data_IF_081080253041
#
_entry.id   IF_081080253041
#
_cell.length_a   1.000
_cell.length_b   1.000
_cell.length_c   1.000
_cell.angle_alpha   90.00
_cell.angle_beta   90.00
_cell.angle_gamma   90.00
#
_symmetry.space_group_name_H-M   'P 1'
#
loop_
_entity.id
_entity.type
_entity.pdbx_description
1 polymer ?
#
# COMPACT_ATOMS: atom_id res chain seq x y z
N UNK A 1 -1.80 13.13 7.48
CA UNK A 1 -2.02 12.69 5.65
C UNK A 1 -3.24 11.93 5.70
N UNK A 2 -3.53 12.40 4.53
CA UNK A 2 -5.35 11.79 4.61
C UNK A 2 -4.93 10.44 2.74
N UNK A 3 -3.76 10.45 2.34
CA UNK A 3 -3.93 9.48 1.24
C UNK A 3 -1.81 9.51 1.38
N UNK A 4 -2.23 8.32 1.70
CA UNK A 4 -0.51 7.69 1.45
C UNK A 4 0.14 6.81 0.26
N UNK A 5 1.12 6.90 -0.21
CA UNK A 5 1.68 6.33 -1.45
C UNK A 5 2.48 5.72 -0.79
N UNK A 6 2.94 4.39 -1.04
CA UNK A 6 4.65 3.75 -0.50
C UNK A 6 4.70 2.85 -2.32
N UNK A 7 5.68 3.22 -2.77
CA UNK A 7 5.97 2.54 -3.94
C UNK A 7 7.46 1.71 -3.12
N UNK A 8 8.11 0.89 -3.56
CA UNK A 8 9.33 -0.35 -3.00
C UNK A 8 8.73 -1.65 -3.89
N UNK A 9 10.11 -1.80 -4.37
CA UNK A 9 10.65 -2.99 -5.21
C UNK A 9 9.60 -4.30 -4.55
N UNK A 10 9.21 -5.26 -5.37
CA UNK A 10 8.76 -6.89 -4.61
C UNK A 10 9.61 -7.46 -4.14
N UNK A 11 9.02 -7.93 -3.12
CA UNK A 11 9.42 -8.77 -1.73
C UNK A 11 10.02 -7.97 -0.49
N UNK A 12 9.59 -6.97 -0.71
CA UNK A 12 9.62 -6.02 0.65
C UNK A 12 8.36 -5.66 1.34
N UNK A 13 8.14 -6.92 1.74
CA UNK A 13 7.10 -6.73 2.79
C UNK A 13 5.95 -6.03 3.08
N UNK A 14 5.62 -4.97 1.96
CA UNK A 14 4.48 -3.90 1.39
C UNK A 14 3.48 -4.75 2.57
N UNK A 15 2.79 -5.65 1.75
CA UNK A 15 1.65 -6.18 2.19
C UNK A 15 1.12 -6.25 3.78
N UNK A 16 2.50 -7.23 4.38
CA UNK A 16 2.40 -7.44 5.17
C UNK A 16 2.62 -6.16 6.47
N UNK A 17 3.01 -4.99 6.03
CA UNK A 17 3.26 -3.98 6.50
C UNK A 17 1.94 -3.00 6.51
N UNK A 18 1.11 -3.49 5.26
CA UNK A 18 -0.41 -2.59 5.35
C UNK A 18 -1.65 -3.47 5.82
N UNK A 19 -1.43 -5.25 6.52
CA UNK A 19 -2.00 -5.23 7.32
C UNK A 19 -2.01 -5.28 8.67
N UNK A 20 -0.60 -4.58 9.52
CA UNK A 20 -0.37 -3.96 10.57
C UNK A 20 -1.18 -2.93 10.34
N UNK A 21 -1.51 -1.87 9.62
CA UNK A 21 -1.94 -0.52 9.30
C UNK A 21 -3.27 -0.92 9.29
N UNK A 22 -3.96 -2.06 8.62
CA UNK A 22 -5.48 -1.89 8.62
C UNK A 22 -5.51 -2.20 9.86
N UNK A 23 -4.99 -3.56 10.85
CA UNK A 23 -5.63 -3.52 12.15
C UNK A 23 -5.52 -2.47 13.29
N UNK A 24 -4.63 -1.56 12.80
CA UNK A 24 -4.44 -0.02 13.67
C UNK A 24 -5.48 0.60 13.33
N UNK A 25 -5.89 0.70 12.25
CA UNK A 25 -6.93 1.72 11.79
C UNK A 25 -8.41 0.98 11.84
N UNK A 26 -8.15 0.06 11.88
CA UNK A 26 -9.52 -1.11 13.01
C UNK A 26 -9.84 -1.00 14.23
N UNK A 27 -8.94 -0.87 15.23
CA UNK A 27 -9.21 -0.63 16.05
C UNK A 27 -8.43 -0.18 17.32
N UNK A 28 -7.02 0.81 16.93
CA UNK A 28 -6.27 1.24 17.90
C UNK A 28 -6.04 3.02 17.59
N UNK A 29 -7.01 2.99 16.51
CA UNK A 29 -7.14 5.01 15.54
C UNK A 29 -7.65 5.55 16.93
N UNK A 30 -8.91 4.95 17.31
CA UNK A 30 -9.55 5.76 18.29
C UNK A 30 -10.80 6.24 17.21
N UNK A 31 -11.12 5.62 16.26
CA UNK A 31 -12.65 5.82 15.17
C UNK A 31 -13.87 4.87 15.66
N UNK A 32 -15.06 5.64 16.14
CA UNK A 32 -15.76 4.41 16.19
C UNK A 32 -16.73 4.08 14.53
N UNK A 33 -16.46 3.15 14.77
CA UNK A 33 -17.34 2.16 13.57
C UNK A 33 -16.66 2.60 12.11
N UNK A 34 -15.27 2.35 13.04
CA UNK A 34 -14.61 2.57 11.61
C UNK A 34 -14.48 1.34 10.72
N UNK A 35 -14.69 1.47 9.12
CA UNK A 35 -14.50 0.84 8.05
C UNK A 35 -13.42 0.52 7.23
N UNK A 36 -12.75 -0.46 7.44
CA UNK A 36 -11.01 -1.05 6.91
C UNK A 36 -11.36 -1.95 5.49
N UNK A 37 -11.02 -1.43 4.61
CA UNK A 37 -10.88 -2.31 3.35
C UNK A 37 -9.69 -2.20 2.68
N UNK A 38 -9.24 -3.79 2.02
CA UNK A 38 -8.37 -4.32 1.80
C UNK A 38 -8.66 -4.46 -0.20
N UNK A 39 -8.47 -3.82 -0.90
CA UNK A 39 -8.49 -3.81 -2.63
C UNK A 39 -7.69 -4.02 -3.52
N UNK A 40 -7.75 -4.65 -4.77
CA UNK A 40 -6.54 -4.80 -5.60
C UNK A 40 -7.55 -5.20 -6.77
N UNK A 41 -6.97 -5.65 -7.88
CA UNK A 41 -7.05 -5.59 -9.40
C UNK A 41 -8.23 -6.70 -9.43
N UNK A 42 -8.08 -7.83 -8.31
CA UNK A 42 -8.87 -9.14 -8.08
C UNK A 42 -9.08 -9.45 -6.72
N UNK A 43 -9.93 -9.88 -6.34
CA UNK A 43 -10.68 -10.61 -4.85
C UNK A 43 -9.41 -10.96 -4.53
N UNK A 44 -8.83 -12.09 -5.05
CA UNK A 44 -7.55 -13.06 -4.29
C UNK A 44 -7.00 -12.20 -4.09
N UNK A 45 -6.25 -11.28 -4.79
CA UNK A 45 -5.44 -10.22 -4.80
C UNK A 45 -5.65 -9.45 -3.24
N UNK A 46 -6.52 -8.72 -3.06
CA UNK A 46 -7.15 -7.83 -2.26
C UNK A 46 -7.27 -8.84 -0.69
N UNK A 47 -7.39 -10.42 -0.83
CA UNK A 47 -7.29 -11.19 0.65
C UNK A 47 -6.15 -11.10 1.04
N UNK A 48 -5.32 -11.00 0.09
CA UNK A 48 -3.62 -11.68 1.07
C UNK A 48 -3.14 -10.62 1.84
N UNK A 49 -3.65 -9.04 1.59
CA UNK A 49 -3.62 -8.43 3.21
C UNK A 49 -4.52 -8.65 4.34
N UNK A 50 -5.64 -8.82 3.52
CA UNK A 50 -6.26 -9.19 5.04
C UNK A 50 -6.10 -10.81 5.50
N UNK A 51 -5.89 -11.52 4.49
CA UNK A 51 -5.40 -13.38 5.36
C UNK A 51 -4.40 -12.93 6.38
N UNK A 52 -3.47 -11.68 6.08
CA UNK A 52 -1.77 -11.86 6.30
C UNK A 52 -2.29 -11.05 8.22
N UNK A 53 -3.28 -10.40 8.16
CA UNK A 53 -3.89 -9.63 9.38
C UNK A 53 -4.32 -10.19 10.45
N UNK A 54 -5.36 -11.16 9.50
CA UNK A 54 -6.09 -12.73 10.13
C UNK A 54 -5.30 -13.08 11.22
N UNK A 55 -3.53 -13.20 10.10
CA UNK A 55 -2.93 -14.49 10.55
C UNK A 55 -2.09 -13.48 11.93
N UNK A 56 -2.23 -12.43 11.46
CA UNK A 56 -1.11 -11.74 12.78
C UNK A 56 -2.30 -11.87 14.02
N UNK A 57 -3.69 -11.72 13.85
CA UNK A 57 -4.23 -11.49 14.77
C UNK A 57 -4.34 -13.43 15.53
N UNK A 58 -4.04 -14.10 14.83
CA UNK A 58 -4.24 -15.81 15.31
C UNK A 58 -3.22 -15.80 16.01
N UNK A 59 -2.11 -15.16 15.40
CA UNK A 59 -0.77 -15.72 16.05
C UNK A 59 -0.54 -15.12 17.57
N UNK A 60 -1.01 -13.96 17.23
CA UNK A 60 -0.48 -12.95 18.52
C UNK A 60 -1.96 -12.79 19.76
N UNK A 61 -2.82 -14.19 19.57
CA UNK A 61 -4.10 -14.40 20.35
C UNK A 61 -4.04 -13.72 21.97
N UNK A 62 -2.79 -13.84 22.55
CA UNK A 62 -2.90 -13.71 23.84
C UNK A 62 -2.95 -12.10 24.02
N UNK A 63 -2.58 -11.40 23.08
CA UNK A 63 -2.67 -9.51 22.45
C UNK A 63 -3.76 -9.02 22.14
N UNK A 64 -3.59 -9.22 20.38
CA UNK A 64 -4.15 -9.03 19.66
C UNK A 64 -5.69 -9.34 19.64
N UNK A 65 -6.26 -10.81 19.84
CA UNK A 65 -7.06 -11.70 20.18
C UNK A 65 -8.18 -11.14 21.46
N UNK A 66 -7.34 -10.27 22.15
CA UNK A 66 -8.45 -9.73 22.78
C UNK A 66 -9.34 -8.18 22.30
N UNK A 67 -8.77 -7.49 21.49
CA UNK A 67 -9.26 -6.32 20.32
C UNK A 67 -10.01 -7.01 19.55
N UNK A 68 -9.37 -8.00 19.09
CA UNK A 68 -10.38 -8.29 17.74
C UNK A 68 -10.41 -10.20 17.46
N UNK A 69 -11.83 -10.18 17.15
CA UNK A 69 -12.19 -11.21 16.33
C UNK A 69 -12.54 -11.39 14.89
N UNK A 70 -12.52 -12.87 14.69
CA UNK A 70 -12.59 -13.08 13.03
C UNK A 70 -13.14 -13.97 12.53
N UNK A 71 -13.91 -14.02 10.91
CA UNK A 71 -14.70 -15.32 10.68
C UNK A 71 -13.78 -15.03 8.88
N UNK A 72 -14.48 -15.37 8.50
CA UNK A 72 -14.25 -16.27 6.66
C UNK A 72 -13.30 -14.71 6.04
N UNK A 73 -14.38 -13.73 6.13
CA UNK A 73 -14.81 -12.47 5.36
C UNK A 73 -14.35 -11.28 6.08
N UNK A 74 -14.13 -11.19 7.61
CA UNK A 74 -13.98 -10.13 8.17
C UNK A 74 -12.97 -10.27 9.83
N UNK A 75 -12.85 -9.29 9.99
CA UNK A 75 -11.89 -8.87 11.21
C UNK A 75 -12.62 -7.84 11.80
N UNK A 76 -13.12 -8.12 13.20
CA UNK A 76 -14.09 -7.36 14.18
C UNK A 76 -13.59 -6.48 14.91
N UNK A 77 -13.76 -5.46 15.53
CA UNK A 77 -13.45 -5.30 16.87
C UNK A 77 -15.16 -4.38 17.41
N UNK A 78 -15.49 -5.34 18.39
CA UNK A 78 -16.35 -5.02 18.76
C UNK A 78 -17.01 -3.91 19.70
N UNK A 79 -16.05 -3.21 20.18
CA UNK A 79 -16.28 -2.48 21.54
C UNK A 79 -16.76 -0.90 20.48
N UNK A 80 -15.98 -0.96 19.32
CA UNK A 80 -15.94 0.57 18.53
C UNK A 80 -17.07 0.07 17.36
N UNK A 81 -17.33 -0.91 17.06
CA UNK A 81 -18.50 -1.82 16.06
C UNK A 81 -17.72 -1.65 14.73
N UNK A 82 -16.04 -1.63 14.78
CA UNK A 82 -15.37 -1.39 13.72
C UNK A 82 -15.34 -2.80 12.76
N UNK A 83 -14.72 -2.56 11.33
CA UNK A 83 -14.40 -4.32 10.69
C UNK A 83 -13.58 -3.80 9.71
N UNK A 84 -12.96 -4.86 9.47
CA UNK A 84 -11.69 -5.18 8.55
C UNK A 84 -11.92 -5.94 7.59
N UNK A 85 -12.48 -5.72 5.95
CA UNK A 85 -13.28 -6.76 4.70
C UNK A 85 -12.26 -6.60 3.75
N UNK A 86 -11.99 -7.51 2.67
CA UNK A 86 -11.28 -7.18 1.80
C UNK A 86 -12.79 -6.84 0.44
N UNK A 87 -12.02 -6.33 -0.60
CA UNK A 87 -13.41 -5.32 -1.38
C UNK A 87 -13.29 -6.38 -2.40
N UNK A 88 -15.04 -6.77 -2.88
CA UNK A 88 -15.00 -7.03 -4.37
C UNK A 88 -14.54 -6.47 -5.22
N UNK A 89 -14.32 -7.07 -6.42
CA UNK A 89 -13.79 -6.05 -7.95
C UNK A 89 -14.75 -5.58 -8.34
N UNK A 90 -16.44 -5.59 -7.87
CA UNK A 90 -17.39 -4.66 -8.15
C UNK A 90 -17.61 -3.60 -7.83
N UNK A 91 -17.79 -2.52 -8.50
CA UNK A 91 -17.05 -0.89 -8.38
C UNK A 91 -18.79 -0.57 -7.79
N UNK A 92 -19.37 -1.11 -8.09
CA UNK A 92 -21.30 -1.08 -7.89
C UNK A 92 -21.74 -0.95 -6.78
N UNK A 93 -20.81 -1.54 -5.58
CA UNK A 93 -21.34 -1.75 -4.33
C UNK A 93 -20.12 -0.72 -3.35
N UNK A 94 -19.62 -0.13 -4.49
CA UNK A 94 -18.89 1.30 -3.01
C UNK A 94 -19.57 2.67 -2.75
N UNK A 95 -20.58 3.12 -3.48
CA UNK A 95 -21.00 4.24 -3.23
C UNK A 95 -21.96 4.05 -1.75
N UNK A 96 -22.00 3.19 -0.75
CA UNK A 96 -22.10 3.00 0.24
C UNK A 96 -21.40 3.01 1.38
N UNK A 97 -20.11 3.07 1.03
CA UNK A 97 -18.99 2.58 2.33
C UNK A 97 -18.89 4.00 2.93
N UNK A 98 -18.48 3.67 4.27
CA UNK A 98 -18.19 4.93 4.94
C UNK A 98 -16.75 4.34 5.49
N UNK A 99 -16.06 4.57 4.54
CA UNK A 99 -14.44 4.07 4.55
C UNK A 99 -13.89 4.64 6.19
N UNK A 100 -12.75 4.37 6.55
CA UNK A 100 -12.26 4.77 7.71
C UNK A 100 -10.85 4.25 6.81
N UNK A 101 -10.47 3.67 6.42
CA UNK A 101 -8.92 3.07 5.69
C UNK A 101 -9.45 2.12 4.44
N UNK A 102 -8.96 2.87 3.40
CA UNK A 102 -8.83 1.69 2.06
C UNK A 102 -7.64 1.54 1.79
N UNK A 103 -7.12 0.51 1.68
CA UNK A 103 -5.72 -0.01 1.52
C UNK A 103 -5.44 -1.01 -0.28
N UNK A 104 -4.62 -0.01 -1.31
CA UNK A 104 -4.74 -0.83 -2.17
C UNK A 104 -3.84 -1.26 -2.43
N UNK A 105 -3.51 -2.42 -2.61
CA UNK A 105 -2.41 -3.08 -3.24
C UNK A 105 -2.45 -3.50 -4.85
N UNK A 106 -0.99 -3.01 -4.82
CA UNK A 106 -0.70 -3.61 -6.35
C UNK A 106 -1.46 -2.47 -7.52
N UNK A 107 -0.98 -0.95 -7.16
CA UNK A 107 -1.36 -0.20 -7.65
C UNK A 107 -0.79 0.12 -9.13
N UNK A 108 0.11 -0.64 -9.66
CA UNK A 108 0.32 -0.49 -11.00
C UNK A 108 -0.08 -1.58 -11.82
N UNK A 109 -1.22 -2.61 -11.10
CA UNK A 109 -1.56 -3.64 -11.89
C UNK A 109 -3.20 -3.27 -12.52
N UNK A 110 -3.47 -1.75 -11.53
CA UNK A 110 -4.74 -0.99 -12.15
C UNK A 110 -4.72 -0.80 -13.51
N UNK A 111 -5.87 -0.83 -13.88
CA UNK A 111 -5.48 -0.09 -15.34
C UNK A 111 -6.16 1.18 -15.88
N UNK A 112 -7.23 1.12 -15.07
CA UNK A 112 -8.20 2.56 -14.29
C UNK A 112 -8.33 3.01 -13.41
N UNK A 113 -8.47 4.57 -12.92
CA UNK A 113 -8.82 5.13 -12.13
C UNK A 113 -9.67 4.60 -11.30
N UNK A 114 -11.07 3.75 -11.35
CA UNK A 114 -12.49 3.57 -10.91
C UNK A 114 -11.62 3.34 -9.66
N UNK A 115 -11.19 2.35 -9.34
CA UNK A 115 -11.10 1.75 -7.78
C UNK A 115 -10.57 2.90 -7.06
N UNK A 116 -9.94 3.33 -7.50
CA UNK A 116 -8.91 4.55 -6.61
C UNK A 116 -9.88 6.26 -6.21
N UNK A 117 -10.72 6.41 -7.41
CA UNK A 117 -11.18 7.41 -7.35
C UNK A 117 -12.52 7.49 -6.53
N UNK A 118 -13.46 6.03 -6.32
CA UNK A 118 -14.61 5.48 -5.67
C UNK A 118 -13.80 5.14 -4.49
N UNK A 119 -12.87 4.76 -3.70
CA UNK A 119 -12.50 4.54 -2.56
C UNK A 119 -11.76 6.33 -1.79
N UNK A 120 -11.39 7.06 -2.98
CA UNK A 120 -11.34 7.93 -2.21
C UNK A 120 -12.04 8.78 -1.83
N UNK A 121 -13.37 9.01 -2.70
CA UNK A 121 -14.38 9.71 -2.24
C UNK A 121 -15.62 8.91 -1.15
N UNK A 122 -15.38 7.98 -0.88
CA UNK A 122 -16.25 7.20 -0.22
C UNK A 122 -15.20 7.81 1.26
N UNK A 123 -13.91 7.93 1.39
CA UNK A 123 -13.63 8.74 2.73
C UNK A 123 -14.06 9.85 3.23
N UNK A 124 -14.78 10.41 2.30
CA UNK A 124 -15.42 11.78 2.60
C UNK A 124 -16.24 12.62 4.08
N UNK A 125 -16.79 11.10 4.54
CA UNK A 125 -17.65 11.62 5.61
C UNK A 125 -17.14 10.99 7.04
N UNK A 126 -15.43 10.97 6.66
CA UNK A 126 -14.42 10.51 7.70
C UNK A 126 -13.92 11.75 8.23
N UNK A 127 -13.50 12.34 9.54
CA UNK A 127 -12.38 13.18 9.70
C UNK A 127 -10.94 13.04 9.38
N UNK A 128 -10.44 11.92 9.61
CA UNK A 128 -9.21 11.16 9.35
C UNK A 128 -9.20 10.29 8.66
N UNK A 129 -9.69 9.62 7.64
CA UNK A 129 -10.01 8.24 7.11
C UNK A 129 -8.16 8.48 6.27
N UNK A 130 -7.68 7.63 6.06
CA UNK A 130 -6.80 6.74 5.20
C UNK A 130 -6.94 6.19 3.83
N UNK A 131 -6.74 6.85 3.02
CA UNK A 131 -6.27 5.75 1.42
C UNK A 131 -4.44 5.68 1.50
N UNK A 132 -4.53 4.50 1.82
CA UNK A 132 -3.25 3.81 1.56
C UNK A 132 -2.72 3.29 0.42
N UNK A 133 -2.38 3.70 -1.13
CA UNK A 133 -1.65 3.13 -1.88
C UNK A 133 -0.30 2.25 -1.87
N UNK A 134 -0.02 0.95 -2.03
CA UNK A 134 1.28 0.13 -1.84
C UNK A 134 1.67 -0.28 -3.30
N UNK A 135 2.59 -0.17 -3.98
CA UNK A 135 2.70 -0.29 -5.59
C UNK A 135 4.06 -1.10 -5.58
N UNK A 136 4.73 -1.38 -6.76
CA UNK A 136 5.61 -2.03 -7.04
C UNK A 136 5.93 -0.55 -8.69
N UNK A 137 7.30 -0.93 -8.92
CA UNK A 137 7.33 0.02 -9.95
C UNK A 137 6.34 -1.18 -11.44
N UNK A 138 5.65 -0.05 -11.76
CA UNK A 138 4.67 -0.67 -13.05
C UNK A 138 5.61 -0.21 -14.28
N UNK A 139 5.10 -1.01 -15.62
CA UNK A 139 5.64 -0.70 -16.72
C UNK A 139 4.64 -0.02 -17.56
N UNK A 140 3.42 0.62 -16.67
CA UNK A 140 2.04 1.60 -17.76
C UNK A 140 2.61 3.12 -16.87
N UNK A 141 3.39 3.56 -17.99
CA UNK A 141 3.01 5.09 -17.53
C UNK A 141 2.22 5.63 -17.69
N UNK A 142 1.06 5.61 -18.36
CA UNK A 142 -0.24 6.01 -18.88
C UNK A 142 -1.49 5.77 -17.88
N UNK A 143 -1.03 4.78 -16.65
CA UNK A 143 -1.61 4.17 -15.55
C UNK A 143 -1.90 5.51 -14.39
N UNK A 144 -2.79 4.84 -13.72
CA UNK A 144 -2.89 5.52 -12.30
C UNK A 144 -1.58 5.56 -11.45
N UNK A 145 -1.10 4.15 -11.46
CA UNK A 145 0.31 4.06 -10.53
C UNK A 145 1.50 5.08 -11.21
N UNK A 146 1.46 5.24 -12.36
CA UNK A 146 2.76 6.40 -12.85
C UNK A 146 1.88 8.40 -12.45
N UNK A 147 0.36 7.63 -12.82
CA UNK A 147 -0.07 9.61 -12.24
C UNK A 147 0.26 9.92 -10.89
N UNK A 148 -0.03 8.83 -9.97
CA UNK A 148 0.27 9.00 -8.74
C UNK A 148 1.56 8.78 -7.96
N UNK A 149 2.30 8.14 -9.03
CA UNK A 149 4.23 8.46 -8.83
C UNK A 149 4.37 10.11 -8.90
N UNK A 150 3.89 10.56 -10.04
CA UNK A 150 4.47 12.07 -10.86
C UNK A 150 3.86 13.20 -9.56
N UNK A 151 2.28 12.74 -8.94
CA UNK A 151 2.10 13.66 -7.43
C UNK A 151 2.66 13.53 -6.80
N UNK A 152 3.30 12.49 -6.56
CA UNK A 152 4.12 12.04 -5.23
C UNK A 152 5.20 12.86 -5.53
N UNK A 153 6.19 12.47 -6.51
CA UNK A 153 7.15 13.43 -6.93
C UNK A 153 6.77 15.10 -6.84
N UNK A 154 6.09 15.37 -6.93
CA UNK A 154 6.04 16.98 -7.02
C UNK A 154 5.95 17.54 -5.95
N UNK A 155 4.74 16.33 -4.77
CA UNK A 155 4.57 17.07 -3.41
C UNK A 155 6.06 16.58 -2.31
N UNK A 156 6.86 15.68 -2.64
CA UNK A 156 7.96 15.47 -2.65
C UNK A 156 9.47 16.59 -2.30
N UNK A 157 9.31 17.09 -3.87
CA UNK A 157 9.85 18.39 -3.89
C UNK A 157 9.44 19.85 -3.08
N UNK A 158 8.02 19.70 -3.03
CA UNK A 158 7.55 20.83 -2.35
C UNK A 158 7.74 20.98 -0.39
N UNK A 159 8.46 19.63 -0.25
CA UNK A 159 8.82 19.47 0.93
C UNK A 159 10.00 20.49 1.28
N UNK A 160 9.85 21.71 2.24
CA UNK A 160 10.95 22.81 2.60
C UNK A 160 11.24 23.40 0.88
N UNK A 161 11.08 23.65 -0.21
CA UNK A 161 11.41 24.25 -1.18
C UNK A 161 10.51 24.67 -1.97
N UNK A 162 10.89 25.84 -2.69
CA UNK A 162 10.02 26.44 -3.73
C UNK A 162 10.29 26.44 -5.15
N UNK A 163 10.32 24.87 -5.56
CA UNK A 163 10.97 24.49 -6.58
C UNK A 163 10.28 24.81 -7.40
N UNK A 164 10.15 25.28 -8.92
CA UNK A 164 9.02 25.17 -9.68
C UNK A 164 8.16 23.87 -10.17
N UNK A 165 6.97 23.77 -10.25
CA UNK A 165 5.82 22.51 -10.44
C UNK A 165 5.84 21.65 -9.25
N UNK A 166 6.60 22.25 -7.82
CA UNK A 166 6.31 21.30 -6.60
C UNK A 166 4.75 21.95 -6.33
N UNK A 167 4.20 20.67 -5.16
CA UNK A 167 2.94 21.13 -4.80
C UNK A 167 3.16 20.89 -3.27
N UNK A 168 2.77 21.95 -2.54
CA UNK A 168 2.57 22.11 -0.96
C UNK A 168 0.94 21.21 -0.34
N UNK A 169 1.42 19.90 -0.39
CA UNK A 169 -0.44 19.30 -0.09
C UNK A 169 0.46 18.28 1.92
N UNK A 170 0.19 18.86 2.68
CA UNK A 170 0.17 17.82 3.74
C UNK A 170 -0.90 16.63 3.85
N UNK A 171 -2.02 16.82 2.91
CA UNK A 171 -2.86 15.37 2.94
C UNK A 171 -1.85 14.44 2.64
N UNK A 172 -0.73 14.67 1.23
CA UNK A 172 -0.14 13.44 0.78
C UNK A 172 1.03 13.21 0.85
N UNK A 173 0.82 12.31 1.93
CA UNK A 173 2.59 11.22 2.17
C UNK A 173 3.04 10.56 1.06
N UNK A 174 3.86 10.43 0.75
CA UNK A 174 4.59 9.81 0.11
C UNK A 174 6.34 9.26 0.16
N UNK A 175 6.39 7.87 -0.19
CA UNK A 175 7.42 7.36 0.17
C UNK A 175 7.99 6.39 -1.34
N UNK A 176 8.92 6.81 -1.97
CA UNK A 176 9.48 6.34 -3.21
C UNK A 176 11.02 5.81 -2.72
N UNK A 177 10.93 4.02 -3.21
CA UNK A 177 12.17 3.28 -2.94
C UNK A 177 12.72 3.38 -4.50
N UNK A 178 13.77 3.82 -4.88
CA UNK A 178 14.05 3.57 -6.01
C UNK A 178 15.79 4.02 -6.42
N UNK A 179 16.08 3.70 -7.63
CA UNK A 179 17.35 3.80 -7.67
C UNK A 179 17.45 5.66 -7.94
N UNK A 180 18.78 6.06 -8.00
CA UNK A 180 19.04 7.84 -8.21
C UNK A 180 19.15 7.60 -10.11
N UNK A 181 18.86 8.51 -10.39
CA UNK A 181 19.55 8.67 -11.86
C UNK A 181 21.23 8.31 -12.08
N UNK A 182 21.48 7.78 -12.64
CA UNK A 182 23.06 7.52 -13.20
C UNK A 182 23.77 6.57 -11.72
N UNK A 183 22.88 5.47 -10.83
CA UNK A 183 23.20 4.53 -10.29
C UNK A 183 23.58 3.47 -11.11
N UNK A 184 24.40 2.75 -11.05
CA UNK A 184 24.54 1.49 -11.86
C UNK A 184 23.52 0.14 -10.98
N UNK A 185 22.47 -0.23 -12.13
CA UNK A 185 21.52 -0.94 -11.54
C UNK A 185 22.30 -3.04 -11.25
N UNK A 186 23.49 -2.64 -11.37
CA UNK A 186 24.43 -4.13 -11.14
C UNK A 186 25.23 -3.41 -9.97
N UNK A 187 25.81 -2.46 -9.45
CA UNK A 187 26.64 -2.46 -8.40
C UNK A 187 25.60 -2.86 -7.52
N UNK A 188 26.14 -3.68 -6.64
CA UNK A 188 25.43 -3.88 -5.26
C UNK A 188 25.03 -3.11 -4.10
N UNK A 189 25.86 -2.10 -4.28
CA UNK A 189 26.06 -0.81 -3.45
C UNK A 189 25.46 -0.05 -2.95
N UNK A 190 23.92 -0.25 -3.88
CA UNK A 190 22.82 0.91 -4.36
C UNK A 190 21.87 -0.04 -4.53
N UNK A 191 21.80 -1.43 -3.99
CA UNK A 191 20.64 -2.07 -4.31
C UNK A 191 19.54 -1.86 -3.18
N UNK A 192 20.17 -1.09 -1.83
CA UNK A 192 19.43 -0.74 -0.97
C UNK A 192 18.44 0.42 -0.97
N UNK A 193 18.82 0.79 -1.58
CA UNK A 193 18.23 2.15 -2.01
C UNK A 193 16.60 1.62 -2.46
N UNK A 194 16.55 1.28 -3.66
CA UNK A 194 15.17 0.42 -3.87
C UNK A 194 14.66 -0.66 -3.31
N UNK A 195 15.44 -1.39 -2.63
CA UNK A 195 15.21 -2.47 -1.56
C UNK A 195 15.35 -2.37 0.03
N UNK A 196 14.82 -1.33 0.89
CA UNK A 196 14.98 -0.85 2.08
C UNK A 196 15.08 -2.53 3.04
N UNK A 197 13.80 -3.69 2.62
CA UNK A 197 13.82 -4.94 3.15
C UNK A 197 15.59 -5.72 3.10
N UNK A 198 16.48 -5.69 2.26
CA UNK A 198 17.42 -6.57 1.61
C UNK A 198 18.04 -6.84 2.69
N UNK A 199 18.24 -7.79 3.26
CA UNK A 199 19.11 -8.75 4.06
C UNK A 199 18.24 -9.11 4.99
N UNK A 200 16.81 -8.55 5.51
CA UNK A 200 15.90 -8.97 6.60
C UNK A 200 14.73 -9.83 5.96
N UNK A 201 14.24 -9.50 4.69
CA UNK A 201 13.03 -10.02 4.10
C UNK A 201 13.18 -10.44 2.22
N UNK A 202 13.83 -9.73 2.45
CA UNK A 202 14.63 -10.02 0.61
C UNK A 202 16.28 -10.52 0.69
N UNK A 203 16.07 -11.63 0.03
CA UNK A 203 17.73 -12.10 0.19
C UNK A 203 18.98 -11.67 -0.56
N UNK A 204 20.06 -11.03 -0.72
CA UNK A 204 20.80 -11.45 -1.21
C UNK A 204 21.48 -11.81 -2.33
N UNK A 205 21.57 -13.28 -2.45
CA UNK A 205 21.58 -14.56 -3.07
C UNK A 205 20.65 -14.18 -4.17
N UNK A 206 19.64 -14.01 -3.87
CA UNK A 206 18.08 -13.89 -5.13
C UNK A 206 18.24 -12.47 -6.05
N UNK A 207 18.61 -11.69 -5.12
CA UNK A 207 19.12 -10.35 -5.82
C UNK A 207 20.14 -10.48 -6.62
N UNK A 208 21.00 -11.24 -6.31
CA UNK A 208 22.50 -11.49 -7.03
C UNK A 208 21.71 -11.96 -8.33
N UNK A 209 21.34 -13.57 -8.29
CA UNK A 209 20.67 -14.22 -9.37
C UNK A 209 19.67 -13.49 -10.60
N UNK A 210 19.24 -12.34 -9.63
CA UNK A 210 17.85 -11.69 -10.51
C UNK A 210 19.01 -10.69 -11.30
N UNK A 211 20.21 -10.21 -11.01
CA UNK A 211 20.99 -9.38 -11.56
C UNK A 211 21.89 -9.71 -12.56
N UNK A 212 22.23 -10.81 -12.50
CA UNK A 212 23.13 -11.89 -13.12
C UNK A 212 22.30 -12.44 -13.97
N UNK A 213 21.07 -13.15 -14.23
CA UNK A 213 19.89 -13.05 -15.74
C UNK A 213 19.83 -11.67 -16.38
N UNK A 214 19.61 -10.50 -15.45
CA UNK A 214 18.95 -9.32 -16.11
C UNK A 214 20.38 -8.89 -17.42
N UNK A 215 21.33 -8.90 -16.92
CA UNK A 215 22.82 -8.55 -17.34
C UNK A 215 23.03 -9.99 -19.01
N UNK A 216 22.48 -10.85 -18.64
CA UNK A 216 22.80 -11.50 -19.30
C UNK A 216 21.50 -11.60 -20.90
N UNK A 217 20.69 -11.15 -20.41
CA UNK A 217 19.28 -10.77 -20.88
C UNK A 217 19.12 -9.38 -21.51
N UNK A 218 19.72 -8.87 -21.31
CA UNK A 218 19.55 -7.31 -21.56
C UNK A 218 20.91 -7.41 -23.34
N UNK A 219 21.78 -8.72 -22.84
CA UNK A 219 22.47 -9.03 -24.59
C UNK A 219 22.01 -9.71 -25.15
N UNK A 220 20.84 -9.29 -25.75
CA UNK A 220 20.05 -9.86 -26.80
C UNK A 220 18.70 -9.50 -27.61
#
# INVERSE_FOLDING_TARGET
FRTAYNEVARKNAKSTLSSGIGLYMTGADGEGGAEVYSAATTRDQARIVFEDAKNMVRKARSTLGRLFDFNKLAIYQEQSASKFEPLSSDANNLDGLNIHCAIIDELHAHKTRDVWDVLETATGARLQSLLFGITTAGFNKEGICYEQRDYAIKVLRGYNSDVEGAVKDDSYFAIIYTLDEGDDPFDETVWQKANPGLGICKRWDDLRRLAKKAKEQVSA
#
